data_IF_292557308106
#
_entry.id   IF_292557308106
#
_cell.length_a   1.000
_cell.length_b   1.000
_cell.length_c   1.000
_cell.angle_alpha   90.00
_cell.angle_beta   90.00
_cell.angle_gamma   90.00
#
_symmetry.space_group_name_H-M   'P 1'
#
loop_
_entity.id
_entity.type
_entity.pdbx_description
1 polymer ?
#
# COMPACT_ATOMS: atom_id res chain seq x y z
N UNK A 1 -24.19 1.32 -0.56
CA UNK A 1 -24.24 2.57 -0.79
C UNK A 1 -23.18 2.89 -1.34
N UNK A 2 -22.94 3.41 -2.89
CA UNK A 2 -21.77 3.65 -3.94
C UNK A 2 -20.96 4.78 -3.27
N UNK A 3 -19.48 4.55 -2.65
CA UNK A 3 -18.42 5.24 -2.13
C UNK A 3 -18.32 6.21 -3.83
N UNK A 4 -18.63 7.18 -3.72
CA UNK A 4 -17.72 8.21 -5.08
C UNK A 4 -16.67 8.16 -5.23
N UNK A 5 -15.92 8.13 -6.43
CA UNK A 5 -14.15 8.00 -6.27
C UNK A 5 -14.17 9.56 -5.91
N UNK A 6 -14.17 10.51 -6.02
CA UNK A 6 -14.41 11.48 -5.07
C UNK A 6 -14.11 11.97 -3.27
N UNK A 7 -14.83 10.62 -2.97
CA UNK A 7 -15.12 10.27 -1.55
C UNK A 7 -13.41 9.11 -0.86
N UNK A 8 -13.41 8.39 -1.74
CA UNK A 8 -11.78 7.63 -1.28
C UNK A 8 -11.11 8.50 -1.47
N UNK A 9 -10.82 9.96 -2.83
CA UNK A 9 -9.42 10.29 -2.51
C UNK A 9 -9.20 11.20 -1.56
N UNK A 10 -10.37 11.95 -1.35
CA UNK A 10 -10.81 12.45 0.45
C UNK A 10 -10.38 12.05 1.48
N UNK A 11 -10.53 10.50 2.02
CA UNK A 11 -9.80 9.56 2.57
C UNK A 11 -8.53 9.59 2.55
N UNK A 12 -8.55 9.40 1.75
CA UNK A 12 -6.70 9.23 1.36
C UNK A 12 -5.95 10.39 0.86
N UNK A 13 -6.45 11.57 0.96
CA UNK A 13 -5.71 12.80 1.98
C UNK A 13 -5.82 13.41 2.62
N UNK A 14 -6.72 12.71 3.36
CA UNK A 14 -6.66 13.17 4.71
C UNK A 14 -5.94 11.68 5.86
N UNK A 15 -5.99 10.94 5.37
CA UNK A 15 -5.15 9.84 6.03
C UNK A 15 -3.39 10.22 5.16
N UNK A 16 -3.42 10.64 4.12
CA UNK A 16 -1.76 11.21 4.23
C UNK A 16 -1.55 12.53 4.81
N UNK A 17 -2.20 13.31 4.66
CA UNK A 17 -2.42 14.64 6.01
C UNK A 17 -2.04 14.58 6.97
N UNK A 18 -3.08 13.63 7.99
CA UNK A 18 -2.66 13.31 9.16
C UNK A 18 -1.18 12.34 9.54
N UNK A 19 -0.55 11.34 8.56
CA UNK A 19 0.28 11.19 8.51
C UNK A 19 1.59 12.31 8.74
N UNK A 20 1.65 12.97 7.57
CA UNK A 20 2.37 14.33 7.24
C UNK A 20 2.49 15.04 8.55
N UNK A 21 1.58 15.11 8.98
CA UNK A 21 1.49 16.43 10.36
C UNK A 21 1.73 16.02 11.21
N UNK A 22 1.57 14.79 12.13
CA UNK A 22 1.89 13.77 13.58
C UNK A 22 3.33 14.03 13.42
N UNK A 23 4.49 13.98 12.24
CA UNK A 23 5.59 13.07 11.97
C UNK A 23 5.76 11.72 12.50
N UNK A 24 6.23 10.91 11.81
CA UNK A 24 6.08 9.38 11.86
C UNK A 24 6.91 9.40 13.19
N UNK A 25 7.81 9.70 13.39
CA UNK A 25 9.17 9.73 14.29
C UNK A 25 8.18 9.37 15.55
N UNK A 26 7.18 10.50 16.06
CA UNK A 26 6.46 10.66 17.38
C UNK A 26 5.52 9.71 18.03
N UNK A 27 4.82 8.86 16.71
CA UNK A 27 3.50 7.62 16.77
C UNK A 27 4.23 6.56 16.94
N UNK A 28 3.64 5.96 18.65
CA UNK A 28 4.06 5.23 19.56
C UNK A 28 4.02 3.49 18.31
N UNK A 29 5.12 2.53 18.11
CA UNK A 29 4.55 1.53 17.59
C UNK A 29 3.95 1.04 17.17
N UNK A 30 2.97 -0.10 18.10
CA UNK A 30 2.09 -0.43 18.56
C UNK A 30 1.08 0.17 17.48
N UNK A 31 0.62 1.14 17.80
CA UNK A 31 -0.11 2.32 17.23
C UNK A 31 -0.31 2.02 15.46
N UNK A 32 0.86 2.43 15.22
CA UNK A 32 1.22 2.43 13.69
C UNK A 32 1.09 1.00 12.78
N UNK A 33 1.57 -0.18 13.56
CA UNK A 33 1.35 -1.54 12.98
C UNK A 33 -0.48 -1.88 13.00
N UNK A 34 -1.11 -1.52 14.22
CA UNK A 34 -2.23 -1.59 14.15
C UNK A 34 -3.32 -0.98 13.54
N UNK A 35 -3.06 0.60 12.95
CA UNK A 35 -3.48 1.17 11.62
C UNK A 35 -3.20 0.81 10.43
N UNK A 36 -2.32 0.44 10.39
CA UNK A 36 -1.63 -0.56 8.97
C UNK A 36 -2.69 -2.04 8.82
N UNK A 37 -2.26 -2.68 10.02
CA UNK A 37 -3.13 -3.88 9.98
C UNK A 37 -4.84 -3.27 9.22
N UNK A 38 -5.34 -2.88 10.04
CA UNK A 38 -7.02 -2.01 9.98
C UNK A 38 -6.87 -1.56 8.62
N UNK A 39 -6.25 -0.95 8.07
CA UNK A 39 -6.06 -0.51 6.50
C UNK A 39 -6.25 -1.95 5.19
N UNK A 40 -5.22 -2.64 5.69
CA UNK A 40 -4.45 -3.75 5.11
C UNK A 40 -5.77 -4.65 4.90
N UNK A 41 -6.23 -4.80 6.20
CA UNK A 41 -8.05 -5.82 6.38
C UNK A 41 -9.14 -5.19 5.69
N UNK A 42 -9.23 -3.85 6.23
CA UNK A 42 -9.97 -3.18 5.09
C UNK A 42 -9.85 -3.33 3.50
N UNK A 43 -8.48 -2.96 2.99
CA UNK A 43 -8.38 -2.79 1.92
C UNK A 43 -9.37 -4.50 1.34
N UNK A 44 -8.66 -5.76 1.60
CA UNK A 44 -8.97 -7.06 1.47
C UNK A 44 -10.25 -7.38 1.39
N UNK A 45 -10.69 -6.34 2.71
CA UNK A 45 -12.67 -6.72 2.84
C UNK A 45 -13.24 -6.02 1.63
N UNK A 46 -13.11 -5.14 0.97
CA UNK A 46 -13.28 -4.09 0.31
C UNK A 46 -13.31 -4.93 -1.20
N UNK A 47 -11.73 -5.41 -1.73
CA UNK A 47 -11.57 -6.22 -2.88
C UNK A 47 -12.68 -7.55 -2.73
N UNK A 48 -13.21 -7.93 -1.63
CA UNK A 48 -14.11 -9.46 -1.31
C UNK A 48 -15.69 -8.71 -1.50
N UNK A 49 -15.68 -7.63 -1.58
CA UNK A 49 -16.93 -7.08 -1.21
C UNK A 49 -18.10 -6.36 -3.01
N UNK A 50 -16.55 -6.28 -3.68
CA UNK A 50 -16.71 -5.22 -5.08
C UNK A 50 -17.62 -6.65 -5.68
N UNK A 51 -18.81 -6.87 -6.48
CA UNK A 51 -18.88 -7.61 -7.20
C UNK A 51 -18.18 -7.01 -8.79
N UNK A 52 -17.10 -8.39 -9.38
CA UNK A 52 -16.62 -7.98 -10.27
C UNK A 52 -15.86 -9.43 -10.45
N UNK A 53 -15.56 -9.55 -12.24
CA UNK A 53 -14.96 -11.07 -12.57
C UNK A 53 -13.94 -11.55 -11.75
N UNK A 54 -13.77 -12.90 -11.41
CA UNK A 54 -12.64 -13.57 -10.81
C UNK A 54 -11.71 -13.20 -11.32
N UNK A 55 -11.06 -12.85 -12.64
CA UNK A 55 -9.97 -12.32 -13.08
C UNK A 55 -9.71 -10.91 -12.24
N UNK A 56 -10.56 -9.60 -12.55
CA UNK A 56 -10.00 -8.69 -11.77
C UNK A 56 -10.31 -8.40 -10.06
N UNK A 57 -10.60 -9.61 -9.87
CA UNK A 57 -10.66 -9.67 -8.38
C UNK A 57 -9.24 -10.65 -7.86
N UNK A 58 -8.47 -10.76 -8.97
CA UNK A 58 -7.54 -11.62 -8.78
C UNK A 58 -6.36 -10.75 -8.81
N UNK A 59 -6.51 -9.74 -9.80
CA UNK A 59 -5.37 -8.70 -10.08
C UNK A 59 -5.32 -7.90 -8.88
N UNK A 60 -6.81 -7.99 -8.09
CA UNK A 60 -7.01 -6.74 -7.23
C UNK A 60 -6.97 -7.29 -6.04
N UNK A 61 -6.56 -8.30 -5.95
CA UNK A 61 -5.55 -8.95 -4.81
C UNK A 61 -4.01 -8.62 -5.04
N UNK A 62 -4.08 -9.36 -6.07
CA UNK A 62 -2.04 -9.53 -6.23
C UNK A 62 -1.69 -7.73 -6.04
N UNK A 63 -2.33 -6.56 -6.44
CA UNK A 63 -2.53 -5.40 -6.31
C UNK A 63 -2.07 -5.31 -5.07
N UNK A 64 -3.34 -5.47 -3.97
CA UNK A 64 -3.32 -5.11 -2.72
C UNK A 64 -2.04 -5.83 -2.11
N UNK A 65 -2.00 -7.05 -2.60
CA UNK A 65 -1.20 -7.72 -1.49
C UNK A 65 0.56 -6.87 -1.86
N UNK A 66 0.60 -6.73 -3.01
CA UNK A 66 2.25 -5.80 -3.35
C UNK A 66 1.73 -4.83 -2.59
N UNK A 67 0.72 -4.07 -2.37
CA UNK A 67 0.92 -2.78 -2.10
C UNK A 67 1.47 -3.03 -0.20
N UNK A 68 0.87 -3.87 0.60
CA UNK A 68 0.61 -4.26 1.97
C UNK A 68 2.07 -4.52 1.65
N UNK A 69 2.58 -5.28 1.14
CA UNK A 69 4.20 -5.60 1.22
C UNK A 69 5.61 -4.67 1.21
N UNK A 70 5.32 -3.47 0.16
CA UNK A 70 6.14 -2.39 0.09
C UNK A 70 5.97 -1.61 1.31
N UNK A 71 4.96 -1.38 1.57
CA UNK A 71 4.33 -0.56 3.20
C UNK A 71 5.08 -0.85 4.32
N UNK A 72 4.62 -2.13 4.56
CA UNK A 72 5.44 -3.40 5.32
C UNK A 72 6.84 -2.94 5.49
N UNK A 73 7.51 -3.19 4.53
CA UNK A 73 9.10 -2.96 4.31
C UNK A 73 9.16 -1.73 4.32
N UNK A 74 8.90 -0.47 4.42
CA UNK A 74 8.98 0.73 4.20
C UNK A 74 8.71 1.23 5.88
N UNK A 75 7.99 0.79 6.64
CA UNK A 75 8.07 0.51 8.14
C UNK A 75 9.21 -0.18 8.88
N UNK A 76 9.23 -1.02 8.53
CA UNK A 76 10.23 -1.83 8.89
C UNK A 76 11.61 -1.24 9.18
N UNK A 77 12.08 -0.94 7.80
CA UNK A 77 12.82 0.07 7.12
C UNK A 77 13.07 1.83 7.98
N UNK A 78 11.90 2.00 8.29
CA UNK A 78 11.92 3.39 9.56
C UNK A 78 12.17 3.09 11.00
N UNK A 79 11.94 1.30 10.94
CA UNK A 79 12.48 1.07 12.53
C UNK A 79 13.44 1.03 12.75
N UNK A 80 14.39 0.30 12.27
CA UNK A 80 15.67 -0.45 11.54
C UNK A 80 16.39 1.65 12.13
N UNK A 81 15.70 2.22 10.93
CA UNK A 81 16.55 3.72 11.13
C UNK A 81 16.65 4.30 12.17
N UNK A 82 15.61 4.10 12.97
CA UNK A 82 15.17 5.23 14.52
C UNK A 82 15.79 4.03 15.01
N UNK A 83 15.72 3.21 15.57
CA UNK A 83 15.99 2.38 16.85
C UNK A 83 17.38 1.09 17.02
N UNK A 84 17.65 1.15 15.48
CA UNK A 84 19.17 0.72 15.21
C UNK A 84 20.15 1.27 14.13
N UNK A 85 20.31 2.51 14.82
CA UNK A 85 20.88 2.85 13.41
C UNK A 85 22.28 2.69 12.91
N UNK A 86 22.95 1.56 13.52
CA UNK A 86 24.26 1.23 13.51
C UNK A 86 24.08 -0.04 12.07
N UNK A 87 23.08 -0.35 12.20
CA UNK A 87 22.51 -1.59 11.15
C UNK A 87 21.78 -0.98 10.20
N UNK A 88 20.93 0.11 10.48
CA UNK A 88 20.28 0.94 9.35
C UNK A 88 21.42 1.33 8.23
N UNK A 89 22.64 1.68 8.36
CA UNK A 89 23.67 1.78 7.13
C UNK A 89 23.81 1.05 6.62
N UNK A 90 24.10 -0.31 6.46
CA UNK A 90 23.96 -1.45 6.17
C UNK A 90 22.73 -2.00 5.52
N UNK A 91 21.84 -1.95 5.94
CA UNK A 91 20.25 -2.37 5.38
C UNK A 91 19.70 -1.76 4.56
N UNK A 92 19.69 0.18 4.91
CA UNK A 92 19.42 0.87 3.62
C UNK A 92 19.25 0.35 2.31
N UNK A 93 20.42 0.38 1.49
CA UNK A 93 20.42 0.29 0.47
C UNK A 93 20.08 -1.39 -0.01
N UNK A 94 19.67 -2.33 0.64
CA UNK A 94 19.21 -3.85 0.40
C UNK A 94 17.95 -3.07 0.70
N UNK A 95 17.05 -2.43 1.38
CA UNK A 95 15.43 -2.21 1.62
C UNK A 95 15.15 -1.27 0.50
N UNK A 96 15.89 -0.28 -0.01
CA UNK A 96 15.81 0.81 -1.05
C UNK A 96 15.44 0.25 -2.25
N UNK A 97 16.90 -0.80 -2.96
CA UNK A 97 16.46 -1.94 -3.82
C UNK A 97 15.47 -2.63 -3.92
N UNK A 98 15.24 -3.32 -3.01
CA UNK A 98 14.03 -4.31 -2.70
C UNK A 98 12.01 -3.43 -2.64
N UNK A 99 12.74 -2.32 -2.56
CA UNK A 99 11.23 -1.08 -2.29
C UNK A 99 11.51 -1.09 -3.79
N UNK A 100 12.47 -0.52 -4.78
CA UNK A 100 12.43 -0.07 -6.41
C UNK A 100 12.11 -1.65 -6.64
N UNK A 101 12.13 -2.44 -6.68
CA UNK A 101 12.23 -3.82 -7.47
C UNK A 101 10.79 -3.96 -7.17
N UNK A 102 10.04 -4.13 -6.21
CA UNK A 102 8.28 -4.36 -6.00
C UNK A 102 7.72 -3.38 -6.55
N UNK A 103 8.26 -1.78 -6.30
CA UNK A 103 7.65 -0.80 -7.20
C UNK A 103 7.74 -0.90 -8.72
N UNK A 104 8.48 -1.18 -9.38
CA UNK A 104 8.42 -1.49 -10.34
C UNK A 104 7.52 -2.86 -10.79
N UNK A 105 7.02 -3.90 -10.41
CA UNK A 105 6.55 -4.85 -10.69
C UNK A 105 5.01 -4.72 -10.20
N UNK A 106 4.77 -3.77 -9.51
CA UNK A 106 3.68 -2.96 -8.97
C UNK A 106 3.14 -2.46 -9.97
N UNK A 107 3.82 -1.43 -10.63
CA UNK A 107 3.58 -0.31 -11.34
C UNK A 107 3.18 -1.47 -13.37
N UNK A 108 4.31 -2.84 -13.16
CA UNK A 108 3.86 -3.55 -14.54
C UNK A 108 1.99 -4.56 -14.42
N UNK A 109 1.99 -4.75 -12.72
CA UNK A 109 0.37 -5.18 -12.67
C UNK A 109 -0.10 -3.64 -12.77
N UNK A 110 -0.19 -2.73 -12.48
CA UNK A 110 -1.20 -1.87 -12.74
C UNK A 110 -1.22 -1.61 -14.55
N UNK A 111 -0.05 -1.23 -14.62
CA UNK A 111 -0.05 -0.94 -16.29
C UNK A 111 -1.17 -2.48 -17.34
N UNK A 112 -1.01 -3.46 -16.72
CA UNK A 112 -1.79 -4.89 -17.17
C UNK A 112 -2.94 -4.72 -16.82
N UNK A 113 -3.47 -4.65 -15.55
CA UNK A 113 -4.86 -4.22 -14.82
C UNK A 113 -5.55 -3.23 -16.13
N UNK A 114 -5.13 -2.10 -16.43
CA UNK A 114 -5.56 -0.64 -17.41
C UNK A 114 -5.56 -1.42 -18.45
N UNK A 115 -4.73 -2.10 -19.55
CA UNK A 115 -4.53 -2.38 -20.86
C UNK A 115 -5.50 -4.14 -20.57
N UNK A 116 -5.93 -4.51 -20.05
CA UNK A 116 -6.89 -5.36 -19.51
C UNK A 116 -8.14 -4.67 -19.72
N UNK A 117 -8.43 -3.43 -18.97
CA UNK A 117 -9.94 -2.70 -18.83
C UNK A 117 -10.08 -2.01 -20.31
N UNK A 118 -9.00 -1.41 -20.85
CA UNK A 118 -9.52 -1.05 -22.17
C UNK A 118 -9.82 -1.86 -22.97
N UNK A 119 -8.70 -2.89 -23.37
CA UNK A 119 -9.01 -4.41 -24.02
C UNK A 119 -11.09 -4.83 -24.26
N UNK A 120 -11.22 -4.97 -22.99
CA UNK A 120 -12.40 -5.29 -22.61
C UNK A 120 -13.70 -4.36 -22.52
N UNK A 121 -13.52 -2.94 -22.37
CA UNK A 121 -14.21 -1.92 -22.47
C UNK A 121 -15.05 -1.76 -21.54
N UNK A 122 -14.36 -1.72 -20.07
CA UNK A 122 -14.48 -1.86 -18.99
C UNK A 122 -14.47 -0.56 -18.09
N UNK A 123 -13.39 0.77 -19.05
CA UNK A 123 -12.90 1.72 -18.24
C UNK A 123 -14.06 2.70 -17.74
#
# INVERSE_FOLDING_TARGET
MKMSKTKAIGIVLIITATIKSIGIENIPFPVTVVTLAVLIIGLFVLSFKYEMSKEERIILIVMDSLLALIITIIIIGTMIQDNYPQISVRCKPIIVTVLAILSIILLGVIVFNAVYKIKHNKL
#
